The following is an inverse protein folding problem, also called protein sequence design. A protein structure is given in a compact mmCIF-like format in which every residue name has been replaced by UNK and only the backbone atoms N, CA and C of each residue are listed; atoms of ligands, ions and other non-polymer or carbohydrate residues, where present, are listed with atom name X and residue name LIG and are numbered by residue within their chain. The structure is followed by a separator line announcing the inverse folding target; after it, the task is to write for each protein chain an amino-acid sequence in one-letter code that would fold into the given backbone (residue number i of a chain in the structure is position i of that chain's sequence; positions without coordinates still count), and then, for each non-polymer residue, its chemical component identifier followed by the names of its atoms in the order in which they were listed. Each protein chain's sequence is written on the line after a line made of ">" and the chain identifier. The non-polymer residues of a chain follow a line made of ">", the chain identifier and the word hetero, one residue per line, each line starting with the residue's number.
data_IF_215215414446
#
_entry.id   IF_215215414446
#
_cell.length_a   1.000
_cell.length_b   1.000
_cell.length_c   1.000
_cell.angle_alpha   90.00
_cell.angle_beta   90.00
_cell.angle_gamma   90.00
#
_symmetry.space_group_name_H-M   'P 1'
#
loop_
_entity.id
_entity.type
_entity.pdbx_description
1 polymer ?
#
# COMPACT_ATOMS: atom_id res chain seq x y z
N UNK A 1 -5.24 -55.29 31.47
CA UNK A 1 -6.48 -53.99 30.61
C UNK A 1 -5.67 -53.04 30.54
N UNK A 2 -5.06 -52.75 29.68
CA UNK A 2 -4.14 -51.55 29.64
C UNK A 2 -5.09 -50.53 29.03
N UNK A 3 -5.95 -49.63 29.27
CA UNK A 3 -6.34 -48.21 28.00
C UNK A 3 -5.42 -47.22 28.17
N UNK A 4 -4.88 -47.37 26.82
CA UNK A 4 -4.19 -46.67 25.99
C UNK A 4 -5.41 -45.34 26.08
N UNK A 5 -5.76 -44.33 26.29
CA UNK A 5 -5.91 -43.33 26.58
C UNK A 5 -5.20 -42.56 24.84
N UNK A 6 -5.70 -42.96 24.25
CA UNK A 6 -4.88 -41.68 22.90
C UNK A 6 -5.46 -40.48 23.12
N UNK A 7 -4.92 -40.03 23.89
CA UNK A 7 -4.79 -38.67 23.64
C UNK A 7 -4.85 -37.75 22.27
N UNK A 8 -5.18 -37.69 21.31
CA UNK A 8 -5.63 -36.73 20.07
C UNK A 8 -5.00 -35.23 20.57
N UNK A 9 -3.96 -35.12 20.84
CA UNK A 9 -3.40 -33.59 20.49
C UNK A 9 -4.09 -33.07 18.91
N UNK A 10 -5.32 -32.69 18.89
CA UNK A 10 -5.69 -31.92 18.23
C UNK A 10 -5.33 -30.64 18.17
N UNK A 11 -4.21 -30.56 17.64
CA UNK A 11 -2.82 -29.78 17.33
C UNK A 11 -2.92 -28.99 15.85
N UNK A 12 -4.54 -28.15 15.77
CA UNK A 12 -4.64 -27.20 14.97
C UNK A 12 -3.76 -26.08 15.71
N UNK A 13 -2.81 -25.93 15.24
CA UNK A 13 -1.69 -25.01 15.30
C UNK A 13 -2.18 -23.46 14.68
N UNK A 14 -2.57 -23.01 15.49
CA UNK A 14 -3.30 -21.48 15.33
C UNK A 14 -2.06 -20.75 14.48
N UNK A 15 -1.94 -20.38 13.36
CA UNK A 15 -0.81 -19.46 12.61
C UNK A 15 -0.31 -18.70 13.45
N UNK A 16 0.63 -18.66 13.74
CA UNK A 16 1.65 -18.11 14.74
C UNK A 16 1.86 -16.37 14.42
N UNK A 17 0.57 -15.16 14.80
CA UNK A 17 0.76 -14.19 14.68
C UNK A 17 2.56 -13.58 13.95
N UNK A 18 3.08 -13.55 13.01
CA UNK A 18 3.54 -12.43 12.59
C UNK A 18 4.13 -11.23 13.59
N UNK A 19 5.46 -10.77 13.91
CA UNK A 19 5.73 -9.72 14.77
C UNK A 19 4.95 -8.63 13.84
N UNK A 20 4.23 -7.21 14.45
CA UNK A 20 4.10 -6.36 13.78
C UNK A 20 5.48 -5.64 13.34
N UNK A 21 6.53 -5.63 14.05
CA UNK A 21 7.52 -4.89 13.19
C UNK A 21 7.96 -5.53 11.93
N UNK A 22 7.94 -6.38 11.53
CA UNK A 22 8.24 -7.54 10.77
C UNK A 22 7.29 -6.95 9.28
N UNK A 23 6.13 -6.76 9.65
CA UNK A 23 5.14 -6.50 8.94
C UNK A 23 5.34 -4.86 8.65
N UNK A 24 5.66 -3.84 9.45
CA UNK A 24 6.17 -2.30 9.50
C UNK A 24 7.69 -2.42 8.35
N UNK A 25 7.94 -2.97 8.44
CA UNK A 25 9.40 -3.66 8.13
C UNK A 25 8.93 -3.80 6.28
N UNK A 26 8.17 -4.86 6.12
CA UNK A 26 7.39 -5.47 4.85
C UNK A 26 7.57 -3.91 4.47
N UNK A 27 6.40 -3.43 4.55
CA UNK A 27 5.69 -2.41 4.32
C UNK A 27 6.46 -0.99 3.66
N UNK A 28 7.27 -0.81 4.78
CA UNK A 28 8.27 0.19 4.31
C UNK A 28 9.62 0.20 3.41
N UNK A 29 9.93 -1.09 3.40
CA UNK A 29 10.97 -1.44 1.81
C UNK A 29 9.74 -1.53 0.33
N UNK A 30 8.47 -1.54 0.66
CA UNK A 30 7.29 -1.63 -0.58
C UNK A 30 6.79 0.01 -0.67
N UNK A 31 7.19 0.92 0.20
CA UNK A 31 6.98 1.96 0.08
C UNK A 31 8.43 2.86 -0.50
N UNK A 32 9.80 2.18 -0.26
CA UNK A 32 10.76 2.84 -0.52
C UNK A 32 10.48 2.24 -2.32
N UNK A 33 10.08 1.39 -2.51
CA UNK A 33 9.87 0.83 -3.91
C UNK A 33 9.09 1.62 -4.64
N UNK A 34 7.74 2.31 -4.09
CA UNK A 34 7.29 3.34 -4.51
C UNK A 34 7.40 4.60 -4.82
N UNK A 35 8.16 5.13 -3.90
CA UNK A 35 8.79 6.49 -3.98
C UNK A 35 9.22 6.52 -5.31
N UNK A 36 10.34 5.50 -5.25
CA UNK A 36 11.42 5.38 -6.72
C UNK A 36 10.49 5.17 -8.18
N UNK A 37 9.35 4.64 -8.01
CA UNK A 37 8.31 4.51 -9.34
C UNK A 37 7.48 5.66 -9.47
N UNK A 38 7.28 6.46 -8.25
CA UNK A 38 6.16 7.78 -8.61
C UNK A 38 7.38 8.64 -8.96
N UNK A 39 8.61 8.85 -8.30
CA UNK A 39 10.17 9.99 -8.67
C UNK A 39 10.01 9.80 -10.35
N UNK A 40 10.00 8.21 -10.64
CA UNK A 40 9.93 8.02 -12.47
C UNK A 40 8.77 8.76 -12.97
N UNK A 41 7.49 8.47 -12.40
CA UNK A 41 6.98 8.77 -13.32
C UNK A 41 6.59 9.97 -13.38
N UNK A 42 7.02 11.03 -12.47
CA UNK A 42 6.80 12.26 -12.40
C UNK A 42 8.18 12.81 -13.40
N UNK A 43 9.09 11.96 -13.49
CA UNK A 43 10.74 12.40 -14.38
C UNK A 43 10.14 12.04 -15.84
N UNK A 44 9.42 11.40 -15.96
CA UNK A 44 9.31 10.46 -17.42
C UNK A 44 8.03 11.15 -17.72
N UNK A 45 6.59 11.54 -17.37
CA UNK A 45 5.16 11.48 -17.96
C UNK A 45 5.34 12.94 -18.52
N UNK A 46 6.27 13.93 -18.09
CA UNK A 46 5.93 15.07 -18.79
C UNK A 46 6.58 14.82 -20.45
N UNK A 47 7.82 14.19 -20.86
CA UNK A 47 8.09 13.91 -21.84
C UNK A 47 7.12 13.52 -22.92
N UNK A 48 5.92 12.99 -22.49
CA UNK A 48 4.78 12.61 -23.44
C UNK A 48 3.81 14.04 -23.77
N UNK A 49 4.47 15.38 -23.45
CA UNK A 49 3.95 16.54 -23.80
C UNK A 49 4.97 17.63 -24.03
N UNK A 50 4.05 18.65 -24.13
CA UNK A 50 4.86 19.80 -25.34
C UNK A 50 5.92 20.65 -24.30
N UNK A 51 6.65 20.82 -25.07
CA UNK A 51 8.13 21.67 -24.42
C UNK A 51 7.20 23.16 -22.93
N UNK A 52 5.69 23.45 -23.67
CA UNK A 52 5.06 24.45 -23.14
C UNK A 52 4.58 24.03 -21.75
N UNK A 53 4.24 22.81 -21.86
CA UNK A 53 3.60 22.02 -20.99
C UNK A 53 4.25 21.34 -19.99
N UNK A 54 5.67 20.91 -20.16
CA UNK A 54 7.06 20.92 -19.53
C UNK A 54 7.39 22.25 -18.62
N UNK A 55 7.59 23.42 -18.94
CA UNK A 55 8.27 24.69 -18.86
C UNK A 55 6.98 25.10 -17.39
N UNK A 56 5.40 24.89 -18.13
CA UNK A 56 5.00 25.75 -16.98
C UNK A 56 4.69 24.86 -15.91
N UNK A 57 4.42 23.34 -15.98
CA UNK A 57 4.88 22.63 -15.11
C UNK A 57 6.01 22.57 -13.77
N UNK A 58 7.08 23.00 -14.36
CA UNK A 58 8.60 23.06 -13.63
C UNK A 58 7.84 24.60 -13.06
N UNK A 59 7.94 25.49 -13.75
CA UNK A 59 7.46 26.62 -12.71
C UNK A 59 6.58 26.22 -11.72
N UNK A 60 5.52 25.77 -11.71
CA UNK A 60 4.48 24.90 -10.81
C UNK A 60 5.03 24.48 -9.69
N UNK A 61 5.97 23.47 -9.47
CA UNK A 61 6.69 22.94 -8.70
C UNK A 61 7.35 24.04 -8.09
N UNK A 62 8.62 24.65 -8.89
CA UNK A 62 9.13 26.09 -8.24
C UNK A 62 8.14 26.94 -6.87
N UNK A 63 7.26 27.50 -7.74
CA UNK A 63 6.21 27.90 -7.17
C UNK A 63 5.69 27.33 -5.52
N UNK A 64 5.31 26.25 -6.17
CA UNK A 64 4.48 25.01 -4.83
C UNK A 64 5.66 25.10 -3.80
N UNK A 65 7.06 24.72 -4.38
CA UNK A 65 8.36 24.43 -3.27
C UNK A 65 8.20 25.83 -2.42
N UNK A 66 8.12 27.19 -3.00
CA UNK A 66 8.44 28.60 -2.13
C UNK A 66 7.22 28.74 -1.43
N UNK A 67 6.06 28.30 -1.59
CA UNK A 67 4.81 28.74 -0.61
C UNK A 67 4.89 27.77 0.23
N UNK A 68 5.74 26.02 0.24
CA UNK A 68 6.16 25.47 1.13
C UNK A 68 6.42 25.85 2.38
N UNK A 69 7.91 26.85 1.89
CA UNK A 69 8.49 27.07 2.76
C UNK A 69 8.35 28.42 3.35
N UNK A 70 7.24 28.79 3.17
CA UNK A 70 6.32 29.92 4.18
C UNK A 70 5.65 29.51 5.54
N UNK A 71 6.47 30.30 6.48
CA UNK A 71 5.64 29.53 7.92
C UNK A 71 3.55 29.61 7.84
N UNK A 72 3.13 30.07 6.92
CA UNK A 72 1.83 30.00 6.75
C UNK A 72 1.23 29.63 5.59
N UNK A 73 1.55 28.40 5.13
CA UNK A 73 0.56 27.75 3.88
C UNK A 73 -0.54 27.02 4.39
N UNK A 74 -1.32 27.52 4.13
CA UNK A 74 -2.78 27.47 4.38
C UNK A 74 -3.09 26.55 3.74
N UNK A 75 -4.09 25.44 3.45
CA UNK A 75 -4.94 24.90 2.01
C UNK A 75 -5.35 25.99 1.38
N UNK A 76 -5.93 27.20 2.15
CA UNK A 76 -7.13 27.83 1.35
C UNK A 76 -6.18 29.11 0.19
N UNK A 77 -4.57 29.27 0.67
CA UNK A 77 -3.66 29.61 -0.32
C UNK A 77 -3.01 28.73 -1.19
N UNK A 78 -2.96 27.50 -1.12
CA UNK A 78 -2.87 26.75 -1.93
C UNK A 78 -3.77 26.30 -3.16
N UNK A 79 -4.84 26.70 -2.43
CA UNK A 79 -6.27 26.20 -3.63
C UNK A 79 -6.42 27.93 -4.13
N UNK A 80 -5.88 28.69 -3.74
CA UNK A 80 -6.11 30.34 -4.32
C UNK A 80 -5.16 30.34 -5.51
N UNK A 81 -3.83 29.80 -5.03
CA UNK A 81 -2.43 29.46 -6.13
C UNK A 81 -2.76 28.81 -7.43
N UNK A 82 -3.50 27.56 -6.87
CA UNK A 82 -3.84 26.69 -7.80
C UNK A 82 -5.09 27.29 -9.11
N UNK A 83 -5.83 28.27 -8.46
CA UNK A 83 -7.30 29.21 -8.83
C UNK A 83 -6.30 30.20 -9.89
N UNK A 84 -5.69 30.89 -9.25
CA UNK A 84 -4.90 31.99 -10.04
C UNK A 84 -3.63 31.47 -11.19
N UNK A 85 -3.11 30.32 -10.99
CA UNK A 85 -2.39 29.47 -11.93
C UNK A 85 -2.77 29.83 -13.20
N UNK A 86 -2.68 30.32 -14.45
CA UNK A 86 -3.12 30.24 -15.60
C UNK A 86 -2.62 29.22 -16.36
N UNK A 87 -2.92 28.11 -16.28
CA UNK A 87 -2.11 26.64 -16.96
C UNK A 87 -3.23 26.57 -18.24
N UNK A 88 -1.77 26.19 -19.42
CA UNK A 88 -2.46 25.54 -20.38
C UNK A 88 -3.27 24.14 -20.40
N UNK A 89 -4.35 23.85 -21.39
CA UNK A 89 -5.52 23.06 -21.31
C UNK A 89 -4.54 21.42 -21.28
N UNK A 90 -3.30 21.51 -21.98
CA UNK A 90 -2.39 20.45 -21.77
C UNK A 90 -1.70 19.85 -20.58
N UNK A 91 -1.24 21.29 -20.01
CA UNK A 91 -0.73 21.22 -18.51
C UNK A 91 -1.48 20.78 -17.76
N UNK A 92 -2.89 21.31 -17.29
CA UNK A 92 -3.87 20.28 -16.81
C UNK A 92 -4.37 18.85 -16.72
N UNK A 93 -4.04 18.49 -18.50
CA UNK A 93 -4.51 17.13 -19.03
C UNK A 93 -3.06 16.02 -18.27
N UNK A 94 -2.14 16.56 -18.52
CA UNK A 94 -0.70 16.41 -17.91
C UNK A 94 -0.88 16.00 -16.17
N UNK A 95 -1.26 17.25 -15.29
CA UNK A 95 -1.37 16.86 -14.08
C UNK A 95 -2.48 15.89 -13.69
N UNK A 96 -3.95 15.80 -14.33
CA UNK A 96 -4.41 14.69 -14.03
C UNK A 96 -3.92 13.49 -14.64
N UNK A 97 -3.27 13.59 -15.78
CA UNK A 97 -2.41 12.28 -15.78
C UNK A 97 -1.64 11.54 -14.93
N UNK A 98 -0.69 12.78 -14.48
CA UNK A 98 -0.13 12.74 -12.82
C UNK A 98 -0.38 12.01 -11.64
N UNK A 99 -1.57 12.32 -11.67
CA UNK A 99 -2.87 11.89 -10.25
C UNK A 99 -3.30 10.79 -10.52
N UNK A 100 -3.76 10.16 -11.89
CA UNK A 100 -4.13 9.66 -12.39
C UNK A 100 -3.63 8.22 -12.57
N UNK A 101 -2.00 8.69 -12.71
CA UNK A 101 -1.63 7.51 -12.59
C UNK A 101 -0.63 6.96 -11.31
N UNK A 102 -0.61 8.35 -10.33
CA UNK A 102 -0.17 8.16 -8.90
C UNK A 102 -1.26 7.32 -7.90
N UNK A 103 -2.23 7.52 -8.47
CA UNK A 103 -3.57 6.53 -7.32
C UNK A 103 -2.83 5.28 -8.34
N UNK A 104 -3.32 4.94 -9.33
CA UNK A 104 -2.88 3.58 -9.99
C UNK A 104 -1.57 2.63 -9.86
N UNK A 105 -0.88 3.36 -9.45
CA UNK A 105 0.28 2.31 -9.32
C UNK A 105 0.60 1.96 -8.53
N UNK A 106 0.36 2.85 -6.78
CA UNK A 106 0.53 1.78 -5.54
C UNK A 106 -0.60 0.38 -5.75
N UNK A 107 -1.74 0.88 -6.06
CA UNK A 107 -2.63 0.15 -6.01
C UNK A 107 -2.51 -1.23 -7.02
N UNK A 108 -1.93 -0.87 -8.37
CA UNK A 108 -1.77 -1.98 -9.32
C UNK A 108 -0.42 -2.65 -8.25
N UNK A 109 0.84 -2.16 -8.13
CA UNK A 109 1.52 -2.93 -7.39
C UNK A 109 1.38 -3.86 -6.46
N UNK A 110 0.02 -3.56 -5.57
CA UNK A 110 -0.04 -3.99 -4.50
C UNK A 110 -1.18 -5.37 -4.90
N UNK A 111 -1.72 -4.85 -6.45
CA UNK A 111 -2.64 -6.01 -6.43
C UNK A 111 -2.09 -6.93 -7.18
N UNK A 112 -1.10 -6.36 -8.07
CA UNK A 112 -0.18 -7.54 -8.68
C UNK A 112 0.29 -8.61 -7.88
N UNK A 113 1.43 -7.89 -6.94
CA UNK A 113 1.89 -8.34 -5.64
C UNK A 113 1.09 -9.95 -5.25
N UNK A 114 0.31 -9.43 -4.75
CA UNK A 114 -0.49 -10.27 -4.06
C UNK A 114 -1.51 -11.47 -4.30
N UNK A 115 -1.45 -10.88 -5.69
CA UNK A 115 -2.70 -11.81 -7.06
C UNK A 115 -1.25 -12.76 -7.54
N UNK A 116 -0.64 -12.51 -7.82
CA UNK A 116 0.68 -13.34 -8.73
C UNK A 116 1.72 -14.16 -7.99
N UNK A 117 2.28 -13.50 -7.03
CA UNK A 117 3.19 -13.91 -6.31
C UNK A 117 2.68 -14.39 -4.82
N UNK A 118 1.51 -14.85 -4.95
CA UNK A 118 0.97 -15.53 -3.88
C UNK A 118 0.93 -15.15 -2.67
N UNK A 119 0.35 -14.18 -2.89
CA UNK A 119 0.32 -13.08 -1.43
C UNK A 119 1.28 -12.26 -0.87
N UNK A 120 2.49 -12.48 -1.69
CA UNK A 120 3.63 -11.50 -1.44
C UNK A 120 3.76 -10.41 -2.58
N UNK A 121 3.91 -9.24 -1.32
CA UNK A 121 4.80 -7.81 -2.52
C UNK A 121 6.36 -8.39 -2.27
N UNK A 122 6.88 -7.66 -2.58
CA UNK A 122 8.55 -7.44 -2.62
C UNK A 122 9.20 -7.48 -1.29
N UNK A 123 9.05 -6.22 -0.67
CA UNK A 123 8.45 -6.23 0.89
C UNK A 123 8.62 -7.37 1.70
N UNK A 124 6.70 -8.23 1.72
CA UNK A 124 7.05 -9.42 1.98
C UNK A 124 8.02 -10.72 1.63
N UNK A 125 8.66 -10.42 0.46
CA UNK A 125 9.42 -11.52 -0.18
C UNK A 125 10.30 -11.51 0.46
N UNK A 126 11.01 -9.94 0.86
CA UNK A 126 12.42 -10.52 1.41
C UNK A 126 12.48 -10.44 2.74
N UNK A 127 11.21 -10.44 3.92
CA UNK A 127 10.89 -11.08 5.39
C UNK A 127 9.82 -12.25 5.03
N UNK A 128 10.02 -12.94 4.12
CA UNK A 128 9.68 -14.14 4.12
C UNK A 128 8.16 -14.29 4.61
N UNK A 129 7.49 -13.36 4.36
CA UNK A 129 5.96 -13.48 4.76
C UNK A 129 5.06 -13.59 3.65
N UNK A 130 3.72 -13.54 4.01
CA UNK A 130 2.97 -13.90 2.93
C UNK A 130 1.25 -13.32 3.21
N UNK A 131 0.26 -12.90 2.49
CA UNK A 131 -1.24 -13.25 2.71
C UNK A 131 -1.59 -14.56 2.31
N UNK A 132 -2.85 -14.81 3.87
CA UNK A 132 -3.60 -15.50 3.39
C UNK A 132 -4.65 -15.55 4.26
N UNK A 133 -6.15 -15.78 3.30
CA UNK A 133 -7.26 -16.25 4.39
C UNK A 133 -7.08 -16.22 5.61
N UNK A 134 -8.05 -15.58 5.88
CA UNK A 134 -8.10 -15.56 7.65
C UNK A 134 -9.08 -16.62 7.83
N UNK A 135 -9.86 -16.72 6.85
CA UNK A 135 -10.40 -18.02 7.34
C UNK A 135 -10.70 -19.62 5.98
N UNK A 136 -10.17 -20.55 6.67
CA UNK A 136 -9.78 -21.77 6.11
C UNK A 136 -11.14 -21.86 4.69
N UNK A 137 -12.27 -21.99 5.35
CA UNK A 137 -13.39 -22.08 4.49
C UNK A 137 -13.75 -20.76 3.32
N UNK A 138 -13.07 -20.14 3.36
CA UNK A 138 -13.05 -19.19 1.92
C UNK A 138 -11.98 -18.52 1.08
N UNK A 139 -11.80 -18.67 0.30
CA UNK A 139 -10.29 -18.56 -0.03
C UNK A 139 -10.31 -17.00 -0.57
N UNK A 140 -9.20 -16.50 -0.70
CA UNK A 140 -8.64 -15.11 -1.52
C UNK A 140 -9.24 -14.82 -2.44
N UNK A 141 -10.64 -14.41 -2.84
CA UNK A 141 -10.84 -14.31 -4.00
C UNK A 141 -10.34 -12.54 -4.74
N UNK A 142 -9.83 -12.44 -6.12
CA UNK A 142 -9.64 -11.79 -6.93
C UNK A 142 -10.16 -10.11 -6.13
N UNK A 143 -11.79 -10.53 -5.94
CA UNK A 143 -12.35 -8.99 -5.49
C UNK A 143 -11.71 -8.52 -4.42
N UNK A 144 -11.44 -9.47 -3.43
CA UNK A 144 -11.00 -9.26 -1.76
C UNK A 144 -10.03 -8.56 -2.14
N UNK A 145 -9.16 -9.30 -2.75
CA UNK A 145 -7.50 -8.86 -3.00
C UNK A 145 -7.10 -7.48 -3.62
N UNK A 146 -8.36 -7.44 -4.39
CA UNK A 146 -8.40 -5.90 -5.09
C UNK A 146 -9.06 -4.92 -4.03
N UNK A 147 -9.60 -4.86 -3.46
CA UNK A 147 -9.97 -4.04 -2.41
C UNK A 147 -9.07 -3.51 -1.33
N UNK A 148 -8.57 -4.66 -0.47
CA UNK A 148 -6.98 -4.54 -0.03
C UNK A 148 -6.01 -3.92 -0.94
N UNK A 149 -5.84 -3.84 -1.93
CA UNK A 149 -5.17 -3.27 -2.83
C UNK A 149 -5.01 -1.58 -3.10
N UNK A 150 -6.43 -2.01 -2.99
CA UNK A 150 -6.60 0.05 -2.97
C UNK A 150 -6.50 0.21 -1.89
N UNK A 151 -7.30 0.14 -0.64
CA UNK A 151 -7.14 0.33 0.39
C UNK A 151 -5.17 0.63 0.82
N UNK A 152 -4.17 -0.35 0.68
CA UNK A 152 -3.02 -0.37 1.01
C UNK A 152 -2.30 0.88 0.21
N UNK A 153 -3.11 0.73 -1.76
CA UNK A 153 -2.81 2.26 -2.42
C UNK A 153 -2.78 3.80 -1.97
N UNK A 154 -3.99 3.46 -1.14
CA UNK A 154 -4.39 4.92 -0.76
C UNK A 154 -4.00 4.93 0.50
N UNK A 155 -3.73 3.93 1.87
CA UNK A 155 -2.69 4.52 2.82
C UNK A 155 -1.54 4.54 2.33
N UNK A 156 -0.64 3.89 0.95
CA UNK A 156 0.73 4.57 1.25
C UNK A 156 0.71 5.91 0.65
N UNK A 157 -0.54 6.77 -0.40
CA UNK A 157 -0.37 7.76 -0.98
C UNK A 157 -0.50 8.59 -0.04
N UNK A 158 -1.07 8.71 0.76
CA UNK A 158 -1.95 9.07 2.41
C UNK A 158 -0.55 9.57 2.78
N UNK A 159 0.36 8.27 3.58
CA UNK A 159 1.92 8.78 4.31
C UNK A 159 2.50 9.52 3.45
N UNK A 160 2.97 9.57 2.20
CA UNK A 160 3.38 10.02 1.13
C UNK A 160 3.01 11.85 0.57
N UNK A 161 1.75 12.04 1.01
CA UNK A 161 1.47 12.95 0.77
C UNK A 161 1.47 14.20 2.67
N UNK A 162 0.77 15.24 2.63
CA UNK A 162 0.41 16.24 3.51
C UNK A 162 -0.57 15.53 4.41
N UNK A 163 -1.39 15.01 4.07
CA UNK A 163 -2.70 14.20 4.10
C UNK A 163 -2.59 12.83 5.32
N UNK A 164 -1.45 12.47 5.91
CA UNK A 164 -0.90 11.56 6.68
C UNK A 164 -1.56 10.51 7.35
N UNK A 165 -2.83 11.31 7.83
CA UNK A 165 -3.52 10.93 8.61
C UNK A 165 -4.55 9.35 8.35
N UNK A 166 -4.92 9.51 6.93
CA UNK A 166 -5.84 8.17 6.45
C UNK A 166 -4.85 7.10 6.54
N UNK A 167 -3.48 7.42 6.01
CA UNK A 167 -2.51 6.12 5.89
C UNK A 167 -2.12 5.28 7.56
N UNK A 168 -2.09 7.15 8.46
CA UNK A 168 -1.43 6.07 9.92
C UNK A 168 -2.73 5.46 11.11
N UNK A 169 -3.80 6.03 10.62
CA UNK A 169 -5.19 5.33 11.29
C UNK A 169 -5.22 3.91 10.46
N UNK A 170 -4.67 3.73 9.21
CA UNK A 170 -5.12 2.31 8.96
C UNK A 170 -3.74 1.54 9.72
N UNK A 171 -2.51 2.13 9.89
CA UNK A 171 -1.60 1.46 10.59
C UNK A 171 -1.92 1.25 11.93
N UNK A 172 -2.49 2.25 12.71
CA UNK A 172 -2.61 2.67 13.94
C UNK A 172 -3.91 1.04 14.21
N UNK A 173 -4.68 1.20 13.87
CA UNK A 173 -5.48 0.38 13.66
C UNK A 173 -5.22 -1.49 14.04
N UNK A 174 -3.84 -2.10 13.87
CA UNK A 174 -3.50 -3.02 14.02
C UNK A 174 -2.89 -3.28 15.23
N UNK A 175 -2.55 -2.17 16.35
CA UNK A 175 -1.82 -1.74 17.05
C UNK A 175 -3.16 -1.97 18.55
N UNK A 176 -4.33 -0.92 17.97
CA UNK A 176 -5.85 -1.63 19.19
C UNK A 176 -6.45 -2.97 18.64
N UNK A 177 -6.40 -3.25 17.81
CA UNK A 177 -6.92 -4.46 17.55
C UNK A 177 -6.27 -5.98 17.66
N UNK A 178 -7.44 -6.29 18.65
CA UNK A 178 -6.90 -7.52 19.44
C UNK A 178 -6.21 -9.20 18.52
N UNK A 179 -6.71 -9.03 17.58
CA UNK A 179 -5.88 -9.85 16.32
C UNK A 179 -4.65 -9.25 15.78
N UNK A 180 -4.08 -8.07 15.97
CA UNK A 180 -3.17 -7.08 15.32
C UNK A 180 -3.08 -7.20 13.96
N UNK A 181 -4.92 -6.75 13.48
CA UNK A 181 -4.95 -7.07 12.36
C UNK A 181 -5.59 -5.47 11.63
N UNK A 182 -4.42 -4.82 10.69
CA UNK A 182 -4.64 -3.85 9.53
C UNK A 182 -5.62 -3.60 9.28
N UNK A 183 -6.37 -2.21 8.90
CA UNK A 183 -8.02 -2.00 7.92
C UNK A 183 -8.11 -2.83 6.91
N UNK A 184 -7.12 -2.65 5.87
CA UNK A 184 -6.78 -3.68 4.74
C UNK A 184 -7.05 -5.41 4.85
N UNK A 185 -6.42 -5.85 6.08
CA UNK A 185 -6.51 -6.93 6.22
C UNK A 185 -7.48 -7.48 6.23
N UNK A 186 -8.61 -6.35 7.39
CA UNK A 186 -10.16 -6.69 7.41
C UNK A 186 -11.14 -6.76 6.53
N UNK A 187 -10.55 -5.65 5.51
CA UNK A 187 -11.37 -5.35 4.36
C UNK A 187 -11.36 -7.06 3.12
N UNK A 188 -9.64 -7.22 3.31
CA UNK A 188 -9.99 -8.57 2.44
C UNK A 188 -9.83 -10.11 2.95
N UNK A 189 -10.22 -9.76 4.38
CA UNK A 189 -10.01 -11.04 5.31
C UNK A 189 -8.70 -11.65 5.31
N UNK A 190 -8.64 -11.02 5.35
CA UNK A 190 -7.00 -11.89 5.35
C UNK A 190 -6.37 -12.02 6.53
N UNK A 191 -5.01 -12.76 6.63
CA UNK A 191 -3.64 -12.35 7.60
C UNK A 191 -2.72 -12.68 7.10
N UNK A 192 -1.46 -12.13 7.74
CA UNK A 192 -0.23 -12.27 7.26
C UNK A 192 0.09 -13.26 8.04
N UNK A 193 1.23 -14.40 7.63
CA UNK A 193 1.92 -15.03 8.11
C UNK A 193 3.25 -15.47 7.39
N UNK A 194 4.40 -16.07 8.57
CA UNK A 194 5.18 -16.72 7.50
C UNK A 194 5.32 -17.63 6.73
N UNK A 195 5.70 -17.72 5.45
CA UNK A 195 6.03 -18.74 4.24
C UNK A 195 6.90 -19.86 5.08
N UNK A 196 7.05 -20.18 5.77
CA UNK A 196 7.92 -21.20 6.59
C UNK A 196 6.57 -21.85 6.84
N UNK A 197 5.59 -21.85 7.35
CA UNK A 197 4.21 -22.30 8.26
C UNK A 197 3.41 -23.53 7.24
N UNK A 198 3.48 -22.93 5.96
CA UNK A 198 2.42 -23.59 4.98
C UNK A 198 3.22 -24.99 4.10
N UNK A 199 4.86 -24.72 4.22
CA UNK A 199 5.10 -26.25 3.84
C UNK A 199 4.67 -27.55 4.84
N UNK A 200 4.74 -26.93 6.49
CA UNK A 200 4.17 -28.43 6.96
C UNK A 200 2.95 -28.76 7.11
N UNK A 201 2.07 -27.66 6.65
CA UNK A 201 0.58 -28.13 6.46
C UNK A 201 0.27 -28.36 4.99
N UNK A 202 1.02 -29.03 3.91
CA UNK A 202 0.68 -29.59 2.29
C UNK A 202 1.71 -30.95 2.47
N UNK A 203 2.28 -31.08 3.70
CA UNK A 203 2.99 -32.48 3.75
C UNK A 203 2.67 -33.16 4.64
N UNK A 204 1.31 -32.96 5.32
CA UNK A 204 0.58 -34.00 5.77
C UNK A 204 -0.73 -34.17 5.56
N UNK A 205 -1.06 -33.95 4.39
CA UNK A 205 -2.08 -33.71 3.05
C UNK A 205 -1.99 -35.11 2.14
#
# INVERSE_FOLDING_TARGET
>A
MNSNSFDSHDSSAEPENVPTWKRTLAFAMDMILLVVLLQLLVQFLPNAYSDQAKQEFGQLIIDASLLSQEEQSDFQRTTEFLENSQLSEETYEMLMAMIFFACLLPSTYFFIGELFFRGQTLGKATLRLRTVSARPDLPLTPLRLFARAVLKGISALSLMSPFFIPGLINFLFCFFNRKKRCLHDLAGSSITISSHQTVSVQNES
#
